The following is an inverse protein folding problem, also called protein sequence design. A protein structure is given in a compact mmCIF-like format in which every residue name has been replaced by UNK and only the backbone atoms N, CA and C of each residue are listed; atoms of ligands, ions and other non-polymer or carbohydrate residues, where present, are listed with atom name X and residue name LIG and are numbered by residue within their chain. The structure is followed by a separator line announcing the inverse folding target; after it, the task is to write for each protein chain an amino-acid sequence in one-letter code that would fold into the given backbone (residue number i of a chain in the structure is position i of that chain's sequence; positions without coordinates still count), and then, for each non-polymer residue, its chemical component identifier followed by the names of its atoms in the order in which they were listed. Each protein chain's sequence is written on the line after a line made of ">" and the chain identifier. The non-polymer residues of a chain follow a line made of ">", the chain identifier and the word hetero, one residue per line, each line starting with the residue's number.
data_IF_977464512439
#
_entry.id   IF_977464512439
#
_cell.length_a   1.000
_cell.length_b   1.000
_cell.length_c   1.000
_cell.angle_alpha   90.00
_cell.angle_beta   90.00
_cell.angle_gamma   90.00
#
_symmetry.space_group_name_H-M   'P 1'
#
loop_
_entity.id
_entity.type
_entity.pdbx_description
1 polymer ?
#
# COMPACT_ATOMS: atom_id res chain seq x y z
N UNK A 1 9.56 0.89 2.32
CA UNK A 1 9.58 0.75 0.76
C UNK A 1 10.75 1.46 0.21
N UNK A 2 11.45 0.96 -0.46
CA UNK A 2 12.77 1.77 -1.54
C UNK A 2 13.27 2.85 -0.62
N UNK A 3 13.77 2.49 0.64
CA UNK A 3 14.64 3.25 1.74
C UNK A 3 13.80 4.26 2.51
N UNK A 4 12.18 4.05 2.56
CA UNK A 4 11.17 4.97 3.33
C UNK A 4 10.89 4.11 4.25
N UNK A 5 11.22 4.32 5.66
CA UNK A 5 10.47 3.95 6.54
C UNK A 5 9.11 4.37 6.73
N UNK A 6 8.28 3.67 7.06
CA UNK A 6 6.72 3.79 7.34
C UNK A 6 6.46 3.25 8.32
N UNK A 7 6.10 3.90 9.73
CA UNK A 7 5.79 3.67 11.31
C UNK A 7 4.67 3.31 10.96
N UNK A 8 3.98 2.28 11.93
CA UNK A 8 2.65 2.40 12.50
C UNK A 8 1.88 2.01 11.15
N UNK A 9 1.91 1.36 9.91
CA UNK A 9 1.53 0.60 8.75
C UNK A 9 0.62 -0.23 9.68
N UNK A 10 -0.88 -0.02 9.63
CA UNK A 10 -1.56 -1.27 9.36
C UNK A 10 -1.92 -2.37 8.12
N UNK A 11 -1.24 -3.58 8.12
CA UNK A 11 -1.49 -4.64 7.36
C UNK A 11 -2.33 -6.19 7.40
N UNK A 12 -3.04 -5.65 6.76
CA UNK A 12 -3.96 -6.82 6.51
C UNK A 12 -2.84 -7.99 6.22
N UNK A 13 -3.21 -9.30 7.24
CA UNK A 13 -2.74 -10.86 6.80
C UNK A 13 -3.71 -11.55 6.19
N UNK A 14 -3.50 -11.89 4.81
CA UNK A 14 -4.06 -13.42 4.54
C UNK A 14 -3.81 -14.68 5.36
N UNK A 15 -5.04 -14.99 6.08
CA UNK A 15 -4.46 -16.74 6.26
C UNK A 15 -5.53 -17.50 5.45
N UNK A 16 -5.94 -17.36 4.28
CA UNK A 16 -7.32 -18.25 3.56
C UNK A 16 -7.29 -17.14 2.13
N UNK A 17 -6.88 -18.13 1.22
CA UNK A 17 -6.14 -17.33 -0.24
C UNK A 17 -6.99 -18.17 -1.46
N UNK A 18 -7.74 -17.88 -2.05
CA UNK A 18 -8.11 -18.41 -2.93
C UNK A 18 -7.77 -17.60 -4.77
N UNK A 19 -6.94 -18.48 -5.48
CA UNK A 19 -6.89 -17.23 -6.69
C UNK A 19 -5.65 -16.41 -6.90
N UNK A 20 -5.09 -16.85 -6.55
CA UNK A 20 -3.49 -15.86 -6.25
C UNK A 20 -2.76 -17.72 -7.09
N UNK A 21 -2.63 -18.70 -7.27
CA UNK A 21 -1.69 -19.84 -7.80
C UNK A 21 -1.17 -19.27 -8.46
N UNK A 22 0.08 -19.55 -8.72
CA UNK A 22 0.50 -19.27 -10.21
C UNK A 22 0.97 -18.12 -10.49
N UNK A 23 0.69 -16.80 -9.10
CA UNK A 23 1.21 -15.66 -9.29
C UNK A 23 2.84 -15.07 -8.72
N UNK A 24 3.62 -14.51 -9.53
CA UNK A 24 4.85 -14.20 -9.61
C UNK A 24 4.69 -12.89 -8.08
N UNK A 25 3.51 -12.58 -7.71
CA UNK A 25 3.20 -11.31 -6.62
C UNK A 25 2.63 -12.50 -5.44
N UNK A 26 2.99 -11.43 -4.66
CA UNK A 26 2.73 -12.03 -3.05
C UNK A 26 1.75 -11.60 -2.61
N UNK A 27 1.22 -10.60 -2.77
CA UNK A 27 0.31 -9.03 -2.39
C UNK A 27 -0.05 -8.57 -2.97
N UNK A 28 -1.03 -7.04 -2.21
CA UNK A 28 -1.51 -5.94 -3.41
C UNK A 28 -0.99 -5.35 -1.95
N UNK A 29 -0.28 -4.10 -2.58
CA UNK A 29 0.01 -2.80 -2.10
C UNK A 29 -1.09 -1.74 -2.62
N UNK A 30 -2.13 -1.35 -1.60
CA UNK A 30 -3.02 -0.58 -2.12
C UNK A 30 -3.09 1.12 -1.78
N UNK A 31 -3.36 1.67 -3.00
CA UNK A 31 -2.87 3.02 -3.36
C UNK A 31 -4.33 3.76 -3.90
N UNK A 32 -5.04 3.65 -3.13
CA UNK A 32 -6.48 3.94 -3.33
C UNK A 32 -6.92 4.76 -2.08
N UNK A 33 -8.08 5.81 -2.00
CA UNK A 33 -8.78 6.97 -0.77
C UNK A 33 -8.84 5.47 0.44
N UNK A 34 -8.69 6.16 1.63
CA UNK A 34 -9.05 5.46 2.55
C UNK A 34 -10.38 4.85 3.17
N UNK A 35 -11.41 5.65 2.07
CA UNK A 35 -12.82 5.49 1.91
C UNK A 35 -13.13 4.07 1.79
N UNK A 36 -12.27 3.48 0.89
CA UNK A 36 -12.26 2.31 0.42
C UNK A 36 -11.79 1.01 1.19
N UNK A 37 -11.53 1.63 2.46
CA UNK A 37 -10.59 0.50 3.25
C UNK A 37 -11.42 -0.02 4.14
N UNK A 38 -10.93 -1.46 4.16
CA UNK A 38 -12.75 -2.59 5.34
C UNK A 38 -12.60 -2.11 6.44
N UNK A 39 -11.88 -1.77 7.22
CA UNK A 39 -12.13 -1.70 8.57
C UNK A 39 -11.72 0.26 8.85
N UNK A 40 -11.49 0.78 8.18
CA UNK A 40 -11.45 2.37 8.15
C UNK A 40 -9.73 2.40 8.16
N UNK A 41 -9.03 1.82 7.66
CA UNK A 41 -7.64 1.55 8.04
C UNK A 41 -7.03 2.98 7.19
N UNK A 42 -5.75 3.38 7.98
CA UNK A 42 -5.11 4.68 7.02
C UNK A 42 -4.29 4.20 5.83
N UNK A 43 -4.43 4.26 4.95
CA UNK A 43 -3.58 3.87 3.76
C UNK A 43 -1.46 3.88 3.94
N UNK A 44 -1.00 3.57 3.14
CA UNK A 44 0.00 3.51 3.51
C UNK A 44 0.74 5.07 2.96
N UNK A 45 0.12 5.49 1.97
CA UNK A 45 0.46 6.70 0.97
C UNK A 45 0.30 7.86 2.36
N UNK A 46 -1.36 7.54 2.86
CA UNK A 46 -0.89 8.71 3.86
C UNK A 46 -0.27 8.64 5.07
N UNK A 47 0.13 7.81 5.56
CA UNK A 47 1.46 7.51 6.24
C UNK A 47 2.52 8.39 6.41
N UNK A 48 2.98 7.72 5.02
CA UNK A 48 4.14 8.32 4.27
C UNK A 48 4.21 9.88 3.92
N UNK A 49 2.51 10.93 3.47
CA UNK A 49 2.37 12.12 3.75
C UNK A 49 2.59 12.57 5.04
N UNK A 50 1.82 12.22 6.22
CA UNK A 50 1.65 12.83 7.75
C UNK A 50 2.69 12.57 8.24
N UNK A 51 3.99 11.64 8.10
CA UNK A 51 5.26 11.08 8.56
C UNK A 51 5.99 12.36 7.48
N UNK A 52 5.91 13.15 7.33
CA UNK A 52 6.86 14.21 6.45
C UNK A 52 8.03 13.58 5.38
N UNK A 53 7.37 11.91 5.34
CA UNK A 53 8.07 10.93 4.37
C UNK A 53 8.49 11.74 3.19
N UNK A 54 7.56 11.86 2.25
CA UNK A 54 7.95 12.56 0.94
C UNK A 54 7.41 13.94 0.61
N UNK A 55 7.62 14.80 0.03
CA UNK A 55 7.58 15.98 -0.21
C UNK A 55 6.71 16.76 -1.10
N UNK A 56 5.99 15.83 -2.00
CA UNK A 56 4.89 16.11 -2.51
C UNK A 56 3.65 15.00 -2.33
N UNK A 57 2.67 14.91 -1.76
CA UNK A 57 1.05 14.05 -1.67
C UNK A 57 0.66 13.57 -3.19
N UNK A 58 1.83 13.35 -3.69
CA UNK A 58 1.48 12.73 -5.29
C UNK A 58 2.54 11.29 -5.68
N UNK A 59 2.02 10.15 -6.38
CA UNK A 59 2.62 9.32 -7.22
C UNK A 59 2.24 9.02 -8.21
N UNK A 60 2.97 8.34 -8.79
CA UNK A 60 3.41 8.25 -10.40
C UNK A 60 3.47 6.62 -10.63
N UNK A 61 3.41 6.51 -11.88
CA UNK A 61 3.88 5.02 -12.06
C UNK A 61 4.05 4.94 -13.80
N UNK A 62 4.79 4.24 -14.45
CA UNK A 62 5.44 4.09 -15.16
C UNK A 62 5.35 2.21 -15.68
N UNK A 63 4.42 2.45 -17.10
CA UNK A 63 4.33 1.14 -17.79
C UNK A 63 5.31 0.36 -18.48
N UNK A 64 6.30 -0.08 -18.68
CA UNK A 64 7.05 -0.75 -19.90
C UNK A 64 6.15 -1.93 -20.73
N UNK A 65 5.46 -1.63 -21.87
CA UNK A 65 5.02 -2.94 -22.31
C UNK A 65 6.16 -3.69 -22.56
#
# INVERSE_FOLDING_TARGET
>A
ISGIIVKNQTIAQCAFLNGMTGNVNDGIFGLAYSSLTKDGEKPVFYNMWSQGLISEAIFSSYFNP
#
